data_IF_314659311893
#
_entry.id   IF_314659311893
#
_cell.length_a   1.000
_cell.length_b   1.000
_cell.length_c   1.000
_cell.angle_alpha   90.00
_cell.angle_beta   90.00
_cell.angle_gamma   90.00
#
_symmetry.space_group_name_H-M   'P 1'
#
loop_
_entity.id
_entity.type
_entity.pdbx_description
1 polymer ?
#
# COMPACT_ATOMS: atom_id res chain seq x y z
N UNK A 1 -12.08 22.60 -5.58
CA UNK A 1 -12.92 22.03 -5.37
C UNK A 1 -13.04 20.23 -5.43
N UNK A 2 -12.71 19.08 -4.22
CA UNK A 2 -12.45 17.71 -5.22
C UNK A 2 -14.48 17.47 -5.21
N UNK A 3 -14.85 16.60 -5.74
CA UNK A 3 -15.65 16.00 -5.98
C UNK A 3 -16.02 14.70 -5.96
N UNK A 4 -17.13 13.95 -6.09
CA UNK A 4 -17.13 12.65 -6.50
C UNK A 4 -17.05 12.47 -7.70
N UNK A 5 -16.45 11.23 -8.53
CA UNK A 5 -16.15 10.87 -10.07
C UNK A 5 -17.59 11.10 -10.95
N UNK A 6 -18.61 11.03 -10.48
CA UNK A 6 -20.08 11.65 -10.83
C UNK A 6 -20.55 12.62 -11.49
N UNK A 7 -20.25 13.72 -10.43
CA UNK A 7 -20.35 15.08 -10.21
C UNK A 7 -18.76 15.77 -10.76
N UNK A 8 -17.68 15.46 -10.58
CA UNK A 8 -16.81 15.70 -11.77
C UNK A 8 -16.66 16.03 -12.69
N UNK A 9 -16.79 14.59 -13.42
CA UNK A 9 -17.87 14.25 -14.81
C UNK A 9 -18.56 15.14 -15.48
N UNK A 10 -19.48 15.35 -14.65
CA UNK A 10 -20.78 16.45 -15.21
C UNK A 10 -20.53 17.64 -15.24
N UNK A 11 -19.81 18.02 -14.29
CA UNK A 11 -19.05 19.38 -14.36
C UNK A 11 -17.98 19.87 -15.25
N UNK A 12 -17.51 18.18 -15.94
CA UNK A 12 -16.13 18.43 -16.35
C UNK A 12 -16.72 18.30 -18.12
N UNK A 13 -17.96 18.41 -18.07
CA UNK A 13 -18.86 18.00 -19.70
C UNK A 13 -18.10 16.34 -20.13
N UNK A 14 -17.79 15.36 -18.99
CA UNK A 14 -17.71 14.29 -19.10
C UNK A 14 -19.32 13.34 -19.28
N UNK A 15 -18.76 12.16 -19.66
CA UNK A 15 -20.24 10.82 -19.94
C UNK A 15 -20.05 10.42 -18.52
N UNK A 16 -21.13 10.28 -18.03
CA UNK A 16 -21.33 10.65 -16.16
C UNK A 16 -22.07 8.22 -16.34
N UNK A 17 -22.05 8.14 -17.50
CA UNK A 17 -22.77 6.60 -17.56
C UNK A 17 -21.29 5.64 -16.78
N UNK A 18 -20.44 5.90 -17.29
CA UNK A 18 -19.16 5.64 -17.08
C UNK A 18 -18.95 3.97 -18.23
N UNK A 19 -19.56 4.27 -19.46
CA UNK A 19 -20.03 2.82 -20.34
C UNK A 19 -19.41 4.01 -21.68
N UNK A 20 -18.72 4.86 -21.62
CA UNK A 20 -18.02 4.64 -22.95
C UNK A 20 -16.89 4.23 -23.56
N UNK A 21 -15.99 4.30 -24.54
CA UNK A 21 -15.12 3.40 -24.65
C UNK A 21 -13.99 4.37 -24.19
N UNK A 22 -13.55 5.66 -23.27
CA UNK A 22 -12.81 5.92 -22.54
C UNK A 22 -13.70 6.81 -21.62
N UNK A 23 -13.34 6.19 -20.07
CA UNK A 23 -14.31 6.47 -19.54
C UNK A 23 -13.51 7.43 -18.14
N UNK A 24 -12.05 7.48 -18.73
CA UNK A 24 -10.66 7.87 -17.38
C UNK A 24 -11.43 9.77 -18.38
N UNK A 25 -11.70 10.83 -16.89
CA UNK A 25 -11.20 11.82 -17.23
C UNK A 25 -9.55 12.57 -17.13
N UNK A 26 -9.15 11.32 -16.84
CA UNK A 26 -7.05 11.81 -16.69
C UNK A 26 -6.37 11.39 -18.22
N UNK A 27 -6.79 9.87 -18.65
CA UNK A 27 -6.40 9.40 -19.50
C UNK A 27 -6.76 9.23 -20.69
N UNK A 28 -6.96 8.85 -21.87
CA UNK A 28 -6.89 8.13 -23.07
C UNK A 28 -7.17 6.97 -23.10
N UNK A 29 -7.24 6.35 -21.92
CA UNK A 29 -7.15 4.54 -21.90
C UNK A 29 -8.85 4.44 -22.56
N UNK A 30 -8.51 2.97 -23.15
CA UNK A 30 -9.84 2.60 -23.92
C UNK A 30 -10.11 1.53 -22.28
N UNK A 31 -11.57 0.95 -22.21
CA UNK A 31 -11.90 0.23 -21.55
C UNK A 31 -11.26 -0.93 -21.51
N UNK A 32 -10.65 -1.56 -22.51
CA UNK A 32 -9.53 -3.06 -22.79
C UNK A 32 -8.18 -2.28 -22.09
N UNK A 33 -7.54 -1.60 -23.05
CA UNK A 33 -6.42 -1.01 -22.43
C UNK A 33 -6.52 -0.55 -21.14
N UNK A 34 -7.18 -0.11 -20.25
CA UNK A 34 -7.52 0.73 -19.00
C UNK A 34 -6.87 -0.43 -17.59
N UNK A 35 -6.75 -1.92 -18.17
CA UNK A 35 -6.69 -2.75 -17.04
C UNK A 35 -4.88 -2.80 -17.30
N UNK A 36 -4.26 -2.36 -18.42
CA UNK A 36 -2.56 -2.81 -18.45
C UNK A 36 -1.95 -1.30 -18.21
N UNK A 37 -3.08 -0.21 -18.03
CA UNK A 37 -2.90 0.89 -17.30
C UNK A 37 -2.05 1.23 -16.18
N UNK A 38 -0.85 0.39 -15.58
CA UNK A 38 -0.55 0.71 -14.18
C UNK A 38 -0.26 1.63 -13.34
N UNK A 39 0.46 2.43 -14.38
CA UNK A 39 1.32 3.34 -14.10
C UNK A 39 1.33 4.74 -14.87
N UNK A 40 1.36 6.15 -14.55
CA UNK A 40 1.32 7.42 -15.27
C UNK A 40 2.13 7.20 -16.24
N UNK A 41 3.72 6.44 -16.27
CA UNK A 41 4.30 6.12 -17.99
C UNK A 41 3.47 5.52 -19.20
N UNK A 42 2.42 3.84 -18.75
CA UNK A 42 2.36 3.51 -19.27
C UNK A 42 0.80 3.77 -19.83
N UNK A 43 0.42 5.12 -19.26
CA UNK A 43 -1.16 5.24 -19.62
C UNK A 43 -0.73 6.72 -20.80
N UNK A 44 -1.86 6.83 -22.03
CA UNK A 44 -1.48 8.13 -23.02
C UNK A 44 -2.55 8.83 -21.72
N UNK A 45 -1.72 10.32 -21.23
CA UNK A 45 -2.55 11.16 -20.28
C UNK A 45 -3.58 12.38 -21.62
N UNK A 46 -4.29 12.79 -21.01
CA UNK A 46 -5.51 13.83 -21.71
C UNK A 46 -4.82 15.19 -21.65
N UNK A 47 -4.40 15.82 -22.24
CA UNK A 47 -4.11 17.50 -22.70
C UNK A 47 -4.95 17.68 -22.21
N UNK A 48 -4.99 19.49 -22.14
CA UNK A 48 -5.61 20.46 -22.47
C UNK A 48 -6.44 20.31 -24.17
N UNK A 49 -4.74 20.53 -25.11
CA UNK A 49 -5.32 20.32 -26.45
C UNK A 49 -6.32 19.14 -26.95
N UNK A 50 -5.86 17.93 -26.03
CA UNK A 50 -6.38 16.95 -27.00
C UNK A 50 -7.43 16.80 -26.44
N UNK A 51 -8.10 17.33 -25.21
CA UNK A 51 -9.77 17.58 -24.80
C UNK A 51 -9.78 18.39 -25.19
N UNK A 52 -9.81 19.90 -25.85
CA UNK A 52 -10.22 20.78 -26.66
C UNK A 52 -11.13 20.21 -28.13
N UNK A 53 -9.92 19.76 -28.89
CA UNK A 53 -9.68 18.78 -30.21
C UNK A 53 -10.66 17.85 -30.01
N UNK A 54 -11.05 17.01 -28.91
CA UNK A 54 -12.61 16.08 -29.44
C UNK A 54 -13.38 16.98 -28.75
N UNK A 55 -13.35 17.39 -28.46
CA UNK A 55 -14.63 18.00 -27.82
C UNK A 55 -15.14 19.42 -28.80
N UNK A 56 -14.41 19.64 -29.34
CA UNK A 56 -14.69 20.39 -31.14
C UNK A 56 -15.43 19.22 -31.55
N UNK A 57 -14.63 17.94 -32.09
CA UNK A 57 -14.99 16.98 -32.73
C UNK A 57 -16.82 16.47 -32.48
N UNK A 58 -17.14 16.85 -30.98
CA UNK A 58 -18.13 15.80 -30.55
C UNK A 58 -19.03 17.15 -30.87
N UNK A 59 -18.94 18.31 -30.14
CA UNK A 59 -19.64 19.32 -31.00
C UNK A 59 -20.45 18.88 -32.66
N UNK A 60 -19.16 18.79 -33.28
CA UNK A 60 -19.86 18.31 -35.11
C UNK A 60 -20.39 17.07 -34.91
N UNK A 61 -20.26 16.30 -34.09
CA UNK A 61 -20.74 14.70 -34.24
C UNK A 61 -20.96 13.96 -32.76
N UNK A 62 -21.93 14.12 -32.55
CA UNK A 62 -22.53 13.82 -31.45
C UNK A 62 -22.36 12.13 -30.80
N UNK A 63 -21.95 11.61 -32.29
CA UNK A 63 -21.60 9.72 -31.94
C UNK A 63 -20.26 9.78 -31.32
N UNK A 64 -19.60 10.80 -31.53
CA UNK A 64 -18.16 10.33 -30.92
C UNK A 64 -18.31 10.41 -29.32
N UNK A 65 -19.04 10.53 -29.01
CA UNK A 65 -19.40 11.18 -27.61
C UNK A 65 -18.83 10.34 -27.03
N UNK A 66 -19.39 8.62 -27.15
CA UNK A 66 -19.17 7.35 -26.65
C UNK A 66 -17.85 6.95 -27.45
N UNK A 67 -17.57 7.41 -27.71
CA UNK A 67 -15.50 7.23 -28.24
C UNK A 67 -14.72 8.10 -27.39
N UNK A 68 -14.92 9.50 -26.98
CA UNK A 68 -14.17 10.11 -26.25
C UNK A 68 -14.31 10.26 -24.94
N UNK A 69 -15.68 10.08 -24.54
CA UNK A 69 -16.15 9.80 -23.34
C UNK A 69 -16.31 11.63 -22.83
N UNK A 70 -16.57 12.41 -23.82
CA UNK A 70 -17.28 13.65 -23.59
C UNK A 70 -18.73 13.85 -23.96
N UNK A 71 -18.75 14.55 -23.59
CA UNK A 71 -20.62 15.26 -23.93
C UNK A 71 -20.39 16.33 -24.65
N UNK A 72 -20.02 17.28 -24.07
CA UNK A 72 -19.81 18.94 -24.57
C UNK A 72 -18.61 19.50 -23.50
N UNK A 73 -18.49 20.67 -24.55
CA UNK A 73 -17.18 21.54 -23.80
C UNK A 73 -17.26 21.94 -22.26
N UNK A 74 -16.80 21.83 -21.43
CA UNK A 74 -17.41 22.46 -20.04
C UNK A 74 -17.24 24.30 -20.23
N UNK A 75 -18.52 24.39 -20.08
CA UNK A 75 -18.30 26.11 -19.53
C UNK A 75 -17.04 26.70 -19.22
N UNK A 76 -16.66 25.89 -18.00
CA UNK A 76 -15.60 26.17 -17.22
C UNK A 76 -13.88 26.43 -17.70
N UNK A 77 -13.96 25.90 -19.14
CA UNK A 77 -13.08 26.06 -19.79
C UNK A 77 -12.91 27.24 -20.48
N UNK A 78 -14.00 28.41 -20.33
CA UNK A 78 -14.09 29.61 -20.49
C UNK A 78 -13.02 30.52 -20.07
N UNK A 79 -12.62 30.15 -18.33
CA UNK A 79 -12.24 30.86 -17.72
C UNK A 79 -10.54 31.02 -17.65
N UNK A 80 -9.73 32.25 -17.63
CA UNK A 80 -8.65 32.76 -17.84
C UNK A 80 -7.58 31.66 -17.23
N UNK A 81 -7.91 31.04 -16.25
CA UNK A 81 -6.62 30.44 -15.49
C UNK A 81 -7.60 28.88 -15.17
N UNK A 82 -8.30 28.47 -15.94
CA UNK A 82 -9.07 27.06 -15.46
C UNK A 82 -9.41 26.46 -16.35
N UNK A 83 -8.66 25.23 -16.57
CA UNK A 83 -9.33 24.07 -17.43
C UNK A 83 -9.60 22.97 -16.67
N UNK A 84 -10.96 22.02 -16.97
CA UNK A 84 -11.17 21.15 -16.72
C UNK A 84 -9.93 19.73 -16.11
N UNK A 85 -9.07 19.55 -17.33
CA UNK A 85 -7.99 18.65 -17.39
C UNK A 85 -7.46 19.50 -16.37
N UNK A 86 -6.73 19.11 -15.55
CA UNK A 86 -5.77 19.78 -14.33
C UNK A 86 -6.85 20.41 -13.39
N UNK A 87 -7.88 20.79 -13.36
CA UNK A 87 -8.57 21.34 -12.63
C UNK A 87 -9.67 20.69 -11.90
N UNK A 88 -9.89 19.61 -12.23
CA UNK A 88 -11.24 18.61 -11.07
C UNK A 88 -10.07 17.62 -10.64
N UNK A 89 -9.59 17.40 -9.52
CA UNK A 89 -8.99 16.93 -8.68
C UNK A 89 -9.67 15.47 -8.27
N UNK A 90 -9.26 14.42 -8.10
CA UNK A 90 -9.75 13.61 -7.17
C UNK A 90 -10.09 13.80 -5.74
N UNK A 91 -11.28 13.09 -5.24
CA UNK A 91 -11.71 12.87 -4.05
C UNK A 91 -10.79 11.55 -3.35
N UNK A 92 -10.18 11.72 -2.18
CA UNK A 92 -10.05 10.65 -1.92
C UNK A 92 -11.02 9.59 -0.65
N UNK A 93 -11.80 10.29 -0.62
CA UNK A 93 -12.64 9.55 0.38
C UNK A 93 -13.84 8.60 -0.70
N UNK A 94 -13.98 9.17 -1.92
CA UNK A 94 -14.74 8.36 -2.55
C UNK A 94 -13.73 7.33 -3.15
N UNK A 95 -12.89 7.88 -3.74
CA UNK A 95 -12.05 6.88 -4.69
C UNK A 95 -11.45 6.02 -3.71
N UNK A 96 -10.52 6.51 -2.80
CA UNK A 96 -10.04 5.09 -1.82
C UNK A 96 -11.03 4.70 -0.87
N UNK A 97 -11.82 5.02 0.17
CA UNK A 97 -12.04 4.80 1.43
C UNK A 97 -13.73 4.63 1.16
N UNK A 98 -14.24 4.66 -0.09
CA UNK A 98 -16.05 4.20 -0.55
C UNK A 98 -15.88 3.11 -1.59
N UNK A 99 -14.42 3.71 -2.34
CA UNK A 99 -14.26 2.55 -3.65
C UNK A 99 -13.45 1.67 -3.12
N UNK A 100 -11.91 2.12 -3.79
CA UNK A 100 -11.10 0.72 -3.59
C UNK A 100 -10.61 0.19 -2.65
N UNK A 101 -11.15 0.73 -1.19
CA UNK A 101 -10.57 0.00 0.18
C UNK A 101 -11.95 -0.96 0.36
N UNK A 102 -12.80 -0.86 0.34
CA UNK A 102 -13.67 -1.43 0.32
C UNK A 102 -13.84 -3.03 -0.06
N UNK A 103 -13.94 -2.79 -1.53
CA UNK A 103 -13.79 -3.79 -2.39
C UNK A 103 -13.03 -4.56 -1.94
N UNK A 104 -11.13 -4.17 -2.06
CA UNK A 104 -9.98 -5.13 -1.79
C UNK A 104 -10.68 -5.54 -0.29
N UNK A 105 -10.69 -5.27 0.58
CA UNK A 105 -10.93 -5.28 1.87
C UNK A 105 -11.54 -6.84 2.14
N UNK A 106 -13.10 -6.69 1.23
CA UNK A 106 -14.34 -7.60 0.95
C UNK A 106 -13.80 -8.81 0.33
N UNK A 107 -13.11 -8.44 -0.60
CA UNK A 107 -12.51 -9.60 -1.68
C UNK A 107 -11.35 -10.75 -0.42
N UNK A 108 -10.55 -9.43 0.28
CA UNK A 108 -9.34 -10.56 1.23
C UNK A 108 -10.06 -11.20 2.62
N UNK A 109 -11.22 -10.38 2.95
CA UNK A 109 -12.02 -10.57 4.16
C UNK A 109 -12.57 -12.20 3.84
N UNK A 110 -13.56 -12.23 2.58
CA UNK A 110 -14.37 -13.57 2.08
C UNK A 110 -13.06 -14.65 1.80
N UNK A 111 -12.05 -14.13 1.36
CA UNK A 111 -10.72 -15.01 0.64
C UNK A 111 -10.65 -16.25 2.06
N UNK A 112 -10.30 -15.16 3.44
CA UNK A 112 -10.00 -15.57 4.65
C UNK A 112 -10.99 -16.32 5.27
N UNK A 113 -12.40 -15.87 5.25
CA UNK A 113 -13.26 -16.93 5.50
C UNK A 113 -13.40 -18.34 4.41
N UNK A 114 -13.75 -18.33 3.49
CA UNK A 114 -13.57 -19.40 3.02
C UNK A 114 -12.26 -20.65 2.81
N UNK A 115 -11.31 -20.08 3.17
CA UNK A 115 -9.88 -20.78 3.69
C UNK A 115 -10.19 -21.25 4.92
N UNK A 116 -11.05 -20.94 5.78
CA UNK A 116 -10.65 -20.79 7.01
C UNK A 116 -9.68 -20.49 8.07
N UNK A 117 -9.10 -19.44 7.13
CA UNK A 117 -8.14 -18.27 8.46
C UNK A 117 -8.76 -17.80 9.56
N UNK A 118 -10.00 -17.16 9.28
CA UNK A 118 -10.77 -17.19 10.59
C UNK A 118 -12.27 -17.03 10.20
N UNK A 119 -13.10 -16.81 11.03
CA UNK A 119 -14.61 -16.87 10.86
C UNK A 119 -14.84 -14.90 10.84
N UNK A 120 -16.13 -15.12 10.25
CA UNK A 120 -16.93 -13.52 10.84
C UNK A 120 -16.97 -13.52 12.10
N UNK A 121 -17.49 -14.54 12.85
CA UNK A 121 -17.71 -14.32 14.10
C UNK A 121 -16.42 -13.76 14.69
N UNK A 122 -15.32 -14.29 14.72
CA UNK A 122 -14.21 -13.76 15.30
C UNK A 122 -13.25 -12.48 14.71
N UNK A 123 -13.83 -12.44 13.24
CA UNK A 123 -13.21 -10.77 13.00
C UNK A 123 -14.29 -9.76 13.85
N UNK A 124 -15.76 -9.99 13.89
CA UNK A 124 -16.10 -9.25 14.49
C UNK A 124 -16.43 -8.95 15.85
N UNK A 125 -15.90 -10.09 16.59
CA UNK A 125 -15.45 -10.14 17.89
C UNK A 125 -14.25 -9.18 17.99
N UNK A 126 -13.15 -9.57 17.42
CA UNK A 126 -12.36 -8.53 17.52
C UNK A 126 -12.00 -6.91 17.09
N UNK A 127 -13.50 -6.79 16.28
CA UNK A 127 -13.48 -5.48 15.82
C UNK A 127 -14.64 -4.85 17.26
N UNK A 128 -14.95 -5.59 17.77
CA UNK A 128 -16.00 -5.29 19.11
C UNK A 128 -14.63 -4.90 20.19
N UNK A 129 -14.19 -6.09 20.59
CA UNK A 129 -13.20 -5.88 21.64
C UNK A 129 -12.05 -5.19 21.13
N UNK A 130 -12.09 -4.81 20.14
CA UNK A 130 -10.28 -4.08 20.09
C UNK A 130 -10.44 -2.58 21.09
N UNK A 131 -8.88 -2.49 21.63
CA UNK A 131 -8.92 -1.54 22.37
C UNK A 131 -8.53 -0.33 21.53
N UNK A 132 -9.65 0.51 20.57
CA UNK A 132 -9.93 1.60 20.11
C UNK A 132 -9.09 2.31 20.73
N UNK A 133 -7.75 3.12 20.19
CA UNK A 133 -7.26 4.52 20.84
C UNK A 133 -8.24 5.78 20.71
N UNK A 134 -7.91 6.66 21.34
CA UNK A 134 -9.12 8.14 21.22
C UNK A 134 -9.44 8.19 19.76
N UNK A 135 -8.28 8.04 18.91
CA UNK A 135 -8.24 8.76 17.43
C UNK A 135 -9.39 7.62 16.41
N UNK A 136 -9.11 7.04 17.00
CA UNK A 136 -9.74 5.43 16.41
C UNK A 136 -11.44 5.37 16.61
N UNK A 137 -11.51 5.45 17.96
CA UNK A 137 -12.73 4.98 18.74
C UNK A 137 -13.86 5.79 17.80
N UNK A 138 -14.16 7.09 16.91
CA UNK A 138 -15.36 7.91 16.71
C UNK A 138 -16.13 6.97 15.18
N UNK A 139 -14.33 6.60 14.72
CA UNK A 139 -14.73 5.91 13.87
C UNK A 139 -14.06 4.19 13.34
N UNK A 140 -14.79 3.92 14.91
CA UNK A 140 -14.71 2.46 14.90
C UNK A 140 -15.42 1.51 13.85
N UNK A 141 -14.80 0.86 12.97
CA UNK A 141 -15.65 -0.27 12.35
C UNK A 141 -16.95 -0.53 12.66
N UNK A 142 -17.80 -0.57 12.24
CA UNK A 142 -18.92 -1.53 12.28
C UNK A 142 -18.88 -2.93 12.49
N UNK A 143 -19.47 -3.67 13.01
CA UNK A 143 -19.33 -5.29 12.96
C UNK A 143 -20.23 -5.77 11.46
N UNK A 144 -20.26 -6.84 10.91
CA UNK A 144 -20.13 -7.16 9.40
C UNK A 144 -21.28 -8.12 9.64
N UNK A 145 -21.92 -8.33 8.31
CA UNK A 145 -22.53 -9.42 8.43
C UNK A 145 -22.06 -10.96 8.17
N UNK A 146 -22.62 -11.93 9.25
CA UNK A 146 -21.94 -13.27 9.64
C UNK A 146 -22.04 -13.92 7.72
N UNK A 147 -22.90 -13.89 7.04
CA UNK A 147 -22.93 -14.75 5.66
C UNK A 147 -22.07 -13.96 4.77
N UNK A 148 -21.03 -14.49 4.18
CA UNK A 148 -20.04 -14.07 3.21
C UNK A 148 -20.89 -14.24 1.54
N UNK A 149 -21.46 -14.52 1.53
CA UNK A 149 -22.11 -14.85 0.24
C UNK A 149 -22.40 -13.84 -1.05
N UNK A 150 -22.81 -12.48 -0.77
CA UNK A 150 -22.92 -11.19 -0.84
C UNK A 150 -22.38 -10.47 0.58
N UNK A 151 -21.24 -10.81 0.38
CA UNK A 151 -20.58 -9.83 2.06
C UNK A 151 -20.23 -8.36 1.06
N UNK A 152 -20.23 -7.27 1.98
CA UNK A 152 -20.15 -5.71 1.74
C UNK A 152 -19.35 -5.13 2.65
N UNK A 153 -18.85 -5.00 2.45
CA UNK A 153 -17.39 -4.10 3.68
C UNK A 153 -18.37 -2.60 3.86
N UNK A 154 -19.52 -2.34 4.65
CA UNK A 154 -20.53 -1.50 4.95
C UNK A 154 -19.76 -0.87 5.74
N UNK A 155 -19.04 0.23 5.28
CA UNK A 155 -18.65 1.12 6.69
C UNK A 155 -18.64 2.42 5.36
N UNK A 156 -18.74 3.36 6.46
CA UNK A 156 -17.88 5.16 6.26
C UNK A 156 -16.98 5.13 5.89
N UNK A 157 -16.62 6.25 4.75
CA UNK A 157 -15.10 6.61 4.48
C UNK A 157 -13.95 6.42 5.63
N UNK A 158 -14.42 6.71 6.71
CA UNK A 158 -13.64 6.91 8.13
C UNK A 158 -13.36 5.61 8.58
N UNK A 159 -14.29 4.73 8.58
CA UNK A 159 -14.83 3.79 9.34
C UNK A 159 -13.89 2.69 8.19
N UNK A 160 -13.68 2.55 7.21
CA UNK A 160 -13.26 2.12 6.05
C UNK A 160 -11.89 2.08 6.62
N UNK A 161 -11.45 3.46 6.32
CA UNK A 161 -9.55 4.14 6.46
C UNK A 161 -9.27 3.47 7.97
N UNK A 162 -10.02 2.79 9.05
CA UNK A 162 -9.15 2.85 11.00
C UNK A 162 -9.71 1.28 10.42
N UNK A 163 -10.49 0.58 9.60
CA UNK A 163 -10.24 -0.58 9.13
C UNK A 163 -9.35 -1.03 8.95
N UNK A 164 -9.40 -0.55 7.41
CA UNK A 164 -7.82 -0.99 6.80
C UNK A 164 -6.66 -0.62 7.94
N UNK A 165 -6.70 0.59 8.62
CA UNK A 165 -5.32 0.73 9.05
C UNK A 165 -5.23 -0.16 10.42
N UNK A 166 -5.82 -0.98 11.05
CA UNK A 166 -5.60 -1.89 12.06
C UNK A 166 -6.36 -3.42 12.03
N UNK A 167 -6.26 -3.88 10.13
CA UNK A 167 -7.15 -5.12 10.08
C UNK A 167 -5.90 -5.85 10.13
N UNK A 168 -4.66 -5.96 10.31
CA UNK A 168 -3.63 -6.65 10.88
C UNK A 168 -3.46 -6.96 12.18
N UNK A 169 -4.25 -5.64 12.95
CA UNK A 169 -3.93 -5.86 14.58
C UNK A 169 -5.16 -6.63 14.84
N UNK A 170 -6.22 -6.79 14.13
CA UNK A 170 -7.47 -7.31 14.46
C UNK A 170 -7.54 -8.54 13.73
N UNK A 171 -6.69 -9.09 13.13
CA UNK A 171 -6.73 -10.90 12.32
C UNK A 171 -5.49 -11.37 12.14
N UNK A 172 -4.21 -10.43 12.15
CA UNK A 172 -2.98 -10.99 11.16
C UNK A 172 -2.32 -11.85 11.74
N UNK A 173 -2.63 -12.16 13.61
CA UNK A 173 -2.21 -13.21 14.13
C UNK A 173 -2.76 -14.57 13.31
N UNK A 174 -3.53 -15.00 12.43
CA UNK A 174 -4.57 -16.15 11.94
C UNK A 174 -4.14 -16.33 10.38
N UNK A 175 -3.60 -15.21 9.99
CA UNK A 175 -3.15 -15.21 8.66
C UNK A 175 -2.06 -16.26 8.47
N UNK A 176 -1.16 -16.95 7.77
CA UNK A 176 -0.34 -17.82 7.72
C UNK A 176 1.18 -16.87 7.11
N UNK A 177 2.26 -17.09 7.17
CA UNK A 177 3.11 -16.30 6.75
C UNK A 177 3.25 -16.37 5.44
N UNK A 178 3.63 -15.51 4.65
CA UNK A 178 3.34 -15.44 3.21
C UNK A 178 2.39 -15.50 2.19
N UNK A 179 1.06 -15.22 2.73
CA UNK A 179 0.07 -15.43 2.02
C UNK A 179 -0.09 -14.09 1.30
N UNK A 180 -0.74 -14.53 -0.31
CA UNK A 180 -0.41 -14.02 -1.48
C UNK A 180 -1.13 -12.56 -1.41
N UNK A 181 -2.73 -13.42 -0.92
CA UNK A 181 -4.11 -12.22 -0.73
C UNK A 181 -3.97 -10.90 0.69
N UNK A 182 -2.82 -11.98 1.21
CA UNK A 182 -2.71 -10.89 2.71
C UNK A 182 -1.71 -9.89 1.73
N UNK A 183 -0.72 -9.89 1.35
CA UNK A 183 0.15 -9.30 0.74
C UNK A 183 -0.43 -7.91 -0.09
N UNK A 184 -1.54 -7.96 -0.59
CA UNK A 184 -2.56 -6.97 -1.40
C UNK A 184 -2.90 -6.17 -0.40
N UNK A 185 -3.30 -6.91 1.28
CA UNK A 185 -3.65 -6.16 2.16
C UNK A 185 -2.43 -4.79 2.34
N UNK A 186 -1.58 -5.12 2.37
CA UNK A 186 -0.42 -5.15 3.23
C UNK A 186 0.23 -3.68 2.50
N UNK A 187 0.64 -3.70 1.12
CA UNK A 187 0.85 -2.73 -0.55
C UNK A 187 -0.44 -2.23 -0.07
N UNK A 188 -2.00 -2.21 -0.32
CA UNK A 188 -2.93 -1.22 -0.47
C UNK A 188 -2.71 -0.47 1.31
N UNK A 189 -2.18 -0.80 2.27
CA UNK A 189 -2.22 -0.43 3.26
C UNK A 189 -1.07 0.99 2.95
N UNK A 190 0.29 0.39 2.78
CA UNK A 190 0.87 1.38 2.23
C UNK A 190 1.13 2.36 1.19
N UNK A 191 0.48 2.11 0.25
CA UNK A 191 -0.02 2.92 -0.63
C UNK A 191 -1.13 4.03 0.32
N UNK A 192 -2.37 3.57 0.52
CA UNK A 192 -3.18 4.33 1.68
C UNK A 192 -2.54 5.33 2.51
N UNK A 193 -1.56 4.73 3.12
CA UNK A 193 -0.41 5.83 4.18
C UNK A 193 0.45 7.11 3.39
N UNK A 194 0.84 6.47 2.11
CA UNK A 194 1.33 7.19 1.34
C UNK A 194 0.51 8.36 0.71
N UNK A 195 -0.52 8.18 0.05
CA UNK A 195 -1.70 8.89 -0.34
C UNK A 195 -2.06 10.13 0.55
N UNK A 196 -2.37 9.31 1.86
CA UNK A 196 -2.94 10.19 2.84
C UNK A 196 -1.20 10.88 3.95
N UNK A 197 -0.31 11.02 3.00
CA UNK A 197 0.66 11.86 3.77
C UNK A 197 0.10 12.70 3.72
N UNK A 198 0.32 14.01 4.83
CA UNK A 198 0.03 15.49 5.14
C UNK A 198 1.29 16.10 4.25
N UNK A 199 2.18 15.80 4.04
CA UNK A 199 3.16 16.74 3.08
C UNK A 199 4.20 15.68 2.20
N UNK A 200 4.31 16.42 1.04
CA UNK A 200 4.93 15.58 0.19
C UNK A 200 6.41 16.27 -0.94
N UNK A 201 7.09 15.94 -0.98
CA UNK A 201 8.42 15.99 -2.02
C UNK A 201 8.39 15.72 -2.84
N UNK A 202 8.90 16.00 -3.67
CA UNK A 202 8.76 15.90 -5.18
C UNK A 202 9.65 14.18 -5.85
N UNK A 203 10.34 13.93 -4.43
CA UNK A 203 10.40 12.63 -4.88
C UNK A 203 9.69 11.60 -3.96
N UNK A 204 8.72 12.17 -3.22
CA UNK A 204 7.65 11.35 -2.71
C UNK A 204 6.68 10.96 -3.78
N UNK A 205 6.61 11.90 -4.79
CA UNK A 205 5.34 12.10 -5.95
C UNK A 205 6.15 11.00 -6.45
N UNK A 206 7.07 10.56 -6.66
CA UNK A 206 7.71 9.94 -7.99
C UNK A 206 7.72 8.26 -6.70
N UNK A 207 7.74 8.44 -5.88
CA UNK A 207 7.93 6.87 -5.28
C UNK A 207 6.41 6.69 -4.80
N UNK A 208 5.35 7.36 -4.93
CA UNK A 208 4.46 7.13 -4.75
C UNK A 208 3.73 6.40 -5.78
N UNK A 209 4.45 6.84 -7.33
CA UNK A 209 3.95 5.98 -8.31
C UNK A 209 4.63 4.47 -8.73
N UNK A 210 5.69 4.38 -7.88
CA UNK A 210 6.40 2.78 -7.32
C UNK A 210 5.15 2.26 -6.86
N UNK A 211 4.70 2.79 -5.88
CA UNK A 211 3.87 2.26 -5.15
C UNK A 211 2.31 1.86 -5.20
N UNK A 212 1.90 2.49 -6.31
CA UNK A 212 0.67 2.53 -6.96
C UNK A 212 0.74 1.21 -7.90
N UNK A 213 1.62 1.34 -8.80
CA UNK A 213 2.28 0.41 -9.77
C UNK A 213 2.50 -1.23 -9.14
N UNK A 214 2.66 -0.94 -7.70
CA UNK A 214 3.47 -2.38 -7.23
C UNK A 214 1.96 -2.81 -6.57
N UNK A 215 1.31 -2.04 -6.19
CA UNK A 215 -0.15 -2.71 -5.39
C UNK A 215 -1.02 -3.11 -6.85
N UNK A 216 -0.92 -1.83 -7.99
CA UNK A 216 -2.25 -2.42 -8.82
C UNK A 216 -1.46 -3.64 -9.26
N UNK A 217 -0.21 -4.08 -9.74
CA UNK A 217 0.47 -4.97 -10.54
C UNK A 217 -0.17 -6.77 -8.98
N UNK A 218 0.08 -6.10 -8.20
CA UNK A 218 -0.08 -7.71 -6.97
C UNK A 218 -1.48 -7.73 -7.16
N UNK A 219 -2.59 -6.23 -6.78
CA UNK A 219 -3.96 -6.88 -6.98
C UNK A 219 -4.20 -7.23 -8.46
N UNK A 220 -3.74 -7.20 -9.40
CA UNK A 220 -4.38 -8.13 -10.90
C UNK A 220 -3.79 -9.32 -10.57
N UNK A 221 -2.47 -9.75 -10.30
CA UNK A 221 -1.88 -10.78 -10.06
C UNK A 221 -3.20 -12.10 -8.97
N UNK A 222 -3.55 -11.22 -7.83
CA UNK A 222 -4.14 -11.94 -7.34
C UNK A 222 -5.52 -12.03 -7.12
N UNK A 223 -6.38 -10.77 -7.95
CA UNK A 223 -7.74 -10.52 -8.07
C UNK A 223 -8.16 -12.17 -8.97
N UNK A 224 -7.21 -12.18 -9.76
CA UNK A 224 -7.51 -12.74 -11.18
C UNK A 224 -6.98 -14.30 -11.41
N UNK A 225 -6.27 -14.58 -10.37
CA UNK A 225 -5.54 -15.94 -10.40
C UNK A 225 -6.72 -16.66 -10.18
N UNK A 226 -7.29 -16.67 -9.41
CA UNK A 226 -8.95 -17.24 -9.20
C UNK A 226 -9.65 -17.27 -10.13
N UNK A 227 -10.33 -16.35 -10.33
CA UNK A 227 -11.34 -16.09 -11.52
C UNK A 227 -11.07 -16.53 -13.00
N UNK A 228 -9.85 -15.73 -13.47
CA UNK A 228 -9.91 -15.73 -15.04
C UNK A 228 -9.47 -17.61 -15.28
N UNK A 229 -8.33 -17.97 -14.75
CA UNK A 229 -8.73 -20.09 -14.76
C UNK A 229 -10.08 -20.39 -14.88
N UNK A 230 -10.87 -20.14 -13.64
CA UNK A 230 -11.87 -21.35 -13.43
C UNK A 230 -13.06 -20.90 -14.57
N UNK A 231 -13.40 -19.55 -15.63
CA UNK A 231 -14.05 -19.32 -16.83
C UNK A 231 -13.33 -19.64 -17.25
N UNK A 232 -11.64 -19.62 -17.35
CA UNK A 232 -11.37 -19.85 -19.11
C UNK A 232 -11.57 -21.24 -18.99
N UNK A 233 -11.16 -21.88 -18.24
CA UNK A 233 -11.71 -23.55 -18.51
C UNK A 233 -12.57 -24.21 -18.14
N UNK A 234 -14.01 -23.03 -17.60
CA UNK A 234 -15.26 -23.81 -17.89
C UNK A 234 -15.27 -23.38 -19.29
N UNK A 235 -15.29 -22.47 -19.98
CA UNK A 235 -15.31 -21.99 -21.19
C UNK A 235 -14.85 -22.59 -22.62
N UNK A 236 -13.30 -23.05 -21.91
CA UNK A 236 -12.83 -23.72 -22.76
C UNK A 236 -13.54 -25.14 -22.71
N UNK A 237 -13.56 -25.93 -21.73
CA UNK A 237 -14.37 -26.91 -21.94
C UNK A 237 -16.31 -27.31 -22.74
N UNK A 238 -16.41 -25.56 -22.19
CA UNK A 238 -17.97 -25.73 -22.50
C UNK A 238 -18.13 -25.27 -24.05
N UNK A 239 -17.15 -24.90 -24.63
CA UNK A 239 -17.08 -24.93 -26.25
C UNK A 239 -16.69 -25.67 -26.89
N UNK A 240 -15.47 -26.93 -26.27
CA UNK A 240 -15.27 -28.36 -26.47
C UNK A 240 -16.39 -29.17 -26.32
N UNK A 241 -16.98 -29.62 -25.57
CA UNK A 241 -18.18 -30.34 -25.71
C UNK A 241 -19.47 -29.79 -26.59
N UNK A 242 -19.79 -27.94 -26.69
CA UNK A 242 -20.76 -27.88 -27.72
C UNK A 242 -20.08 -26.98 -28.75
N UNK A 243 -19.20 -27.74 -30.05
CA UNK A 243 -18.89 -26.91 -30.88
C UNK A 243 -19.54 -26.17 -31.51
N UNK A 244 -20.35 -26.14 -31.66
CA UNK A 244 -21.97 -26.07 -32.75
C UNK A 244 -22.25 -24.43 -31.57
N UNK A 245 -21.30 -23.96 -30.51
CA UNK A 245 -21.87 -23.14 -30.48
C UNK A 245 -21.25 -21.34 -30.26
N UNK A 246 -19.77 -22.51 -30.40
CA UNK A 246 -19.31 -21.48 -31.69
C UNK A 246 -19.70 -20.78 -33.01
N UNK A 247 -20.65 -19.85 -32.71
CA UNK A 247 -20.86 -19.58 -34.32
C UNK A 247 -19.33 -19.04 -35.01
N UNK A 248 -20.21 -18.66 -36.12
CA UNK A 248 -19.14 -18.49 -36.99
C UNK A 248 -17.62 -17.25 -36.68
N UNK A 249 -17.58 -16.94 -35.68
CA UNK A 249 -16.82 -16.15 -34.99
C UNK A 249 -15.59 -17.02 -34.87
N UNK A 250 -14.19 -15.80 -34.41
CA UNK A 250 -13.21 -16.67 -34.48
C UNK A 250 -13.13 -17.49 -32.67
N UNK A 251 -12.20 -18.55 -32.29
CA UNK A 251 -12.53 -19.26 -31.05
C UNK A 251 -11.97 -17.95 -29.91
N UNK A 252 -11.46 -16.56 -30.17
CA UNK A 252 -11.18 -16.02 -28.97
C UNK A 252 -12.57 -15.22 -28.96
N UNK A 253 -12.98 -14.37 -29.98
CA UNK A 253 -14.17 -13.76 -29.89
C UNK A 253 -15.33 -14.59 -29.16
N UNK A 254 -15.63 -16.06 -29.70
CA UNK A 254 -16.69 -16.92 -28.89
C UNK A 254 -15.84 -17.16 -27.65
N UNK A 255 -15.23 -17.66 -26.89
CA UNK A 255 -14.27 -17.19 -25.40
C UNK A 255 -14.88 -16.60 -24.46
N UNK A 256 -14.52 -15.14 -25.17
CA UNK A 256 -14.45 -13.49 -24.51
C UNK A 256 -16.40 -13.57 -24.10
N UNK A 257 -17.01 -13.89 -25.48
CA UNK A 257 -18.49 -13.73 -25.31
C UNK A 257 -19.31 -14.83 -24.30
N UNK A 258 -19.01 -15.67 -24.14
CA UNK A 258 -19.33 -16.90 -23.74
C UNK A 258 -18.75 -16.52 -21.66
N UNK A 259 -17.66 -16.34 -21.98
CA UNK A 259 -17.04 -15.87 -20.75
C UNK A 259 -17.97 -14.62 -19.92
N UNK A 260 -18.38 -13.57 -20.40
CA UNK A 260 -19.32 -12.71 -20.27
C UNK A 260 -20.79 -13.01 -19.63
N UNK A 261 -21.24 -14.37 -20.97
CA UNK A 261 -22.87 -14.25 -20.19
C UNK A 261 -23.02 -15.39 -19.04
N UNK A 262 -21.93 -16.36 -18.68
CA UNK A 262 -21.48 -17.39 -17.57
C UNK A 262 -21.83 -16.31 -16.61
N UNK A 263 -20.58 -14.69 -16.63
CA UNK A 263 -20.93 -14.47 -15.61
C UNK A 263 -22.27 -13.48 -15.34
N UNK A 264 -22.61 -12.85 -15.78
CA UNK A 264 -23.68 -12.10 -15.76
C UNK A 264 -24.70 -13.19 -15.40
N UNK A 265 -25.10 -14.69 -16.01
CA UNK A 265 -26.02 -15.70 -15.08
C UNK A 265 -25.76 -15.73 -13.66
N UNK A 266 -24.32 -15.49 -13.31
CA UNK A 266 -23.67 -16.01 -11.60
C UNK A 266 -24.42 -15.12 -10.84
N UNK A 267 -24.04 -13.82 -11.56
CA UNK A 267 -24.52 -12.75 -10.91
C UNK A 267 -26.20 -11.87 -10.90
N UNK A 268 -26.47 -12.56 -11.44
CA UNK A 268 -28.13 -12.36 -11.87
C UNK A 268 -29.07 -13.22 -10.33
N UNK A 269 -28.39 -14.76 -10.29
CA UNK A 269 -28.83 -15.34 -9.58
C UNK A 269 -28.41 -15.69 -7.76
N UNK A 270 -27.10 -14.87 -7.55
CA UNK A 270 -26.80 -14.31 -6.03
C UNK A 270 -27.83 -13.11 -5.75
N UNK A 271 -28.22 -12.23 -6.85
CA UNK A 271 -29.18 -10.48 -6.44
C UNK A 271 -29.96 -11.47 -6.26
N UNK A 272 -31.13 -12.44 -6.98
CA UNK A 272 -32.63 -12.57 -6.50
C UNK A 272 -32.32 -13.06 -5.43
N UNK A 273 -31.22 -14.13 -4.49
CA UNK A 273 -31.24 -14.19 -3.59
C UNK A 273 -31.55 -13.29 -2.43
N UNK A 274 -30.83 -12.00 -2.59
CA UNK A 274 -30.71 -11.64 -1.23
C UNK A 274 -31.68 -10.10 -1.32
N UNK A 275 -32.88 -10.15 -1.79
CA UNK A 275 -34.09 -9.18 -1.89
C UNK A 275 -34.55 -9.81 -0.50
N UNK A 276 -34.45 -10.83 0.03
CA UNK A 276 -35.90 -11.82 1.22
C UNK A 276 -35.20 -11.09 2.53
N UNK A 277 -34.38 -10.12 2.59
CA UNK A 277 -33.85 -9.67 3.87
C UNK A 277 -34.11 -8.30 4.20
N UNK A 278 -34.96 -7.74 5.36
CA UNK A 278 -35.31 -6.31 5.69
C UNK A 278 -34.24 -5.99 6.89
N UNK A 279 -33.55 -4.34 6.72
CA UNK A 279 -32.89 -3.78 7.33
C UNK A 279 -33.33 -2.43 7.70
N UNK A 280 -33.43 -1.82 8.97
CA UNK A 280 -33.31 -0.48 9.32
C UNK A 280 -32.72 -0.31 9.73
N UNK A 281 -32.28 1.76 9.35
CA UNK A 281 -30.97 2.82 9.97
C UNK A 281 -31.45 3.83 11.23
N UNK A 282 -30.60 4.01 11.56
CA UNK A 282 -30.10 5.34 12.74
C UNK A 282 -28.50 4.93 12.34
N UNK A 283 -28.16 6.78 12.31
CA UNK A 283 -28.26 7.91 12.61
C UNK A 283 -27.02 8.11 13.95
N UNK A 284 -26.42 9.29 14.07
CA UNK A 284 -25.18 10.08 14.88
C UNK A 284 -25.39 10.61 15.49
N UNK A 285 -24.18 11.31 16.57
CA UNK A 285 -23.87 12.83 16.70
C UNK A 285 -22.85 12.43 17.33
N UNK A 286 -21.73 13.27 17.55
CA UNK A 286 -21.45 14.58 17.88
C UNK A 286 -20.57 14.84 19.26
N UNK A 287 -19.89 15.60 20.09
CA UNK A 287 -18.54 16.29 19.23
C UNK A 287 -17.76 16.17 20.78
N UNK A 288 -16.55 17.36 19.98
CA UNK A 288 -15.54 18.14 21.52
C UNK A 288 -13.87 18.06 21.28
N UNK A 289 -13.67 18.63 20.75
CA UNK A 289 -12.15 18.79 20.80
C UNK A 289 -11.41 19.17 22.27
N UNK A 290 -10.10 19.25 22.28
CA UNK A 290 -9.66 20.05 22.13
C UNK A 290 -7.83 19.59 21.83
N UNK A 291 -7.01 20.15 20.89
CA UNK A 291 -5.40 20.37 21.35
C UNK A 291 -4.06 20.20 21.68
N UNK A 292 -3.11 20.09 21.09
CA UNK A 292 -2.61 19.91 20.42
C UNK A 292 -0.85 19.34 20.13
N UNK A 293 -0.61 19.30 18.69
CA UNK A 293 0.89 18.92 17.85
C UNK A 293 1.89 18.64 18.80
N UNK A 294 2.91 17.83 17.72
CA UNK A 294 3.21 17.01 17.13
C UNK A 294 4.37 16.10 17.06
N UNK A 295 4.38 14.91 15.72
CA UNK A 295 4.53 15.41 14.47
C UNK A 295 5.32 13.43 14.13
N UNK A 296 4.46 12.50 13.56
CA UNK A 296 4.93 11.47 12.74
C UNK A 296 6.35 11.40 12.37
N UNK A 297 6.29 9.87 12.74
CA UNK A 297 7.73 9.30 11.83
C UNK A 297 7.10 7.80 11.90
N UNK A 298 7.04 7.06 10.42
CA UNK A 298 6.69 5.79 9.94
C UNK A 298 7.56 5.49 8.74
N UNK A 299 8.13 4.01 8.93
CA UNK A 299 7.60 3.02 8.80
C UNK A 299 8.37 1.75 9.00
N UNK A 300 7.74 0.39 8.88
CA UNK A 300 8.53 -0.93 8.91
C UNK A 300 9.00 -1.95 9.80
N UNK A 301 10.34 -0.90 10.27
CA UNK A 301 10.77 -1.96 11.16
C UNK A 301 11.11 -1.07 12.78
N UNK A 302 11.10 0.23 12.51
CA UNK A 302 10.75 0.97 14.03
C UNK A 302 9.74 0.80 14.93
N UNK A 303 8.54 0.29 14.36
CA UNK A 303 7.59 -0.23 15.40
C UNK A 303 7.73 -1.94 15.51
N UNK A 304 8.19 -2.60 15.34
CA UNK A 304 8.47 -4.05 15.24
C UNK A 304 8.22 -4.61 16.51
N UNK A 305 7.14 -5.46 16.76
CA UNK A 305 6.90 -6.10 18.31
C UNK A 305 7.54 -7.56 18.37
N UNK A 306 8.43 -8.29 18.10
CA UNK A 306 8.67 -9.64 18.35
C UNK A 306 7.54 -10.57 19.80
N UNK A 307 7.28 -11.59 18.94
CA UNK A 307 6.53 -12.47 20.32
C UNK A 307 6.96 -13.22 20.98
N UNK A 308 7.25 -12.76 22.69
CA UNK A 308 7.63 -13.47 23.74
C UNK A 308 7.98 -14.65 23.29
N UNK A 309 8.80 -15.83 23.69
CA UNK A 309 8.99 -17.26 23.55
C UNK A 309 8.14 -17.63 24.62
N UNK A 310 7.72 -19.02 24.09
CA UNK A 310 6.63 -19.86 24.76
C UNK A 310 6.93 -20.11 26.00
N UNK A 311 7.88 -20.57 26.39
CA UNK A 311 8.32 -20.56 28.03
C UNK A 311 8.87 -19.24 28.69
N UNK A 312 8.41 -18.39 28.13
CA UNK A 312 8.87 -17.08 29.29
C UNK A 312 7.76 -16.28 30.05
N UNK A 313 7.33 -15.72 30.85
CA UNK A 313 6.28 -15.08 31.35
C UNK A 313 7.19 -13.46 32.14
N UNK A 314 6.46 -12.68 32.98
CA UNK A 314 6.47 -11.85 33.42
C UNK A 314 7.83 -11.75 34.57
N UNK A 315 7.54 -13.12 35.45
CA UNK A 315 8.73 -12.92 36.38
C UNK A 315 10.03 -13.36 35.52
N UNK A 316 10.42 -14.20 34.44
CA UNK A 316 11.20 -14.85 33.41
C UNK A 316 12.31 -13.52 32.98
N UNK A 317 11.28 -12.85 32.60
CA UNK A 317 11.67 -11.50 31.85
C UNK A 317 12.04 -10.71 32.80
N UNK A 318 11.96 -10.49 33.66
CA UNK A 318 12.14 -9.69 35.01
C UNK A 318 13.92 -10.40 35.60
N UNK A 319 13.54 -11.64 35.49
CA UNK A 319 14.76 -12.27 35.96
C UNK A 319 15.86 -11.84 34.83
N UNK A 320 15.37 -12.19 33.67
CA UNK A 320 16.78 -11.71 32.41
C UNK A 320 16.78 -10.86 32.68
N UNK A 321 16.44 -9.45 32.89
CA UNK A 321 16.74 -8.22 32.93
C UNK A 321 17.91 -8.03 33.86
N UNK A 322 17.46 -8.43 35.31
CA UNK A 322 17.88 -8.47 36.46
C UNK A 322 19.82 -8.98 36.22
N UNK A 323 19.55 -10.27 35.54
CA UNK A 323 20.64 -10.89 34.77
C UNK A 323 21.84 -10.42 34.05
N UNK A 324 21.03 -9.43 33.36
CA UNK A 324 21.75 -8.93 32.34
C UNK A 324 22.43 -8.08 32.50
N UNK A 325 21.59 -7.09 33.90
CA UNK A 325 22.21 -5.88 34.25
C UNK A 325 23.61 -6.38 35.55
N UNK A 326 23.30 -7.71 36.08
CA UNK A 326 24.21 -8.34 37.33
C UNK A 326 25.74 -8.36 36.44
N UNK A 327 25.09 -9.03 35.14
CA UNK A 327 26.27 -10.01 34.04
C UNK A 327 27.24 -8.72 32.93
N UNK A 328 27.08 -7.29 33.12
CA UNK A 328 27.43 -6.22 32.59
C UNK A 328 28.33 -5.69 33.52
N UNK A 329 27.91 -5.39 35.27
CA UNK A 329 28.48 -5.13 36.09
C UNK A 329 29.90 -5.58 36.37
N UNK A 330 30.17 -7.38 36.20
CA UNK A 330 31.21 -7.83 36.19
C UNK A 330 32.44 -7.49 35.83
N UNK A 331 34.06 -7.74 35.92
CA UNK A 331 34.96 -7.44 35.97
C UNK A 331 35.51 -7.86 34.33
N UNK A 332 34.77 -8.89 34.17
CA UNK A 332 34.98 -10.24 32.79
C UNK A 332 33.46 -10.70 32.61
N UNK A 333 32.61 -10.22 32.05
CA UNK A 333 31.32 -10.17 31.12
C UNK A 333 31.25 -11.45 30.26
N UNK A 334 30.09 -12.26 30.64
CA UNK A 334 30.06 -13.63 29.54
C UNK A 334 29.64 -12.89 28.12
N UNK A 335 30.66 -12.81 27.69
CA UNK A 335 29.69 -12.14 26.48
C UNK A 335 28.58 -13.12 25.01
N UNK A 336 28.53 -14.31 25.72
CA UNK A 336 27.80 -15.75 25.08
C UNK A 336 26.11 -15.84 25.61
N UNK A 337 26.71 -15.28 27.58
CA UNK A 337 25.40 -14.94 28.28
C UNK A 337 24.66 -14.05 28.29
N UNK A 338 25.62 -12.81 27.75
CA UNK A 338 24.75 -11.68 27.65
C UNK A 338 24.15 -11.62 26.39
N UNK A 339 24.36 -12.48 25.02
CA UNK A 339 24.17 -12.64 23.68
C UNK A 339 22.61 -12.73 24.35
N UNK A 340 22.75 -14.53 24.59
CA UNK A 340 21.48 -15.10 25.29
C UNK A 340 20.70 -14.41 25.95
N UNK A 341 20.65 -13.40 26.98
CA UNK A 341 19.64 -12.77 27.79
C UNK A 341 19.04 -11.92 26.84
N UNK A 342 19.97 -10.73 25.75
CA UNK A 342 19.59 -10.11 24.84
C UNK A 342 18.65 -10.50 23.83
N UNK A 343 18.60 -12.44 23.91
CA UNK A 343 17.53 -12.12 22.59
C UNK A 343 16.21 -12.74 23.28
N UNK A 344 16.71 -13.23 25.22
CA UNK A 344 15.34 -13.61 25.38
C UNK A 344 14.15 -11.92 25.69
N UNK A 345 15.38 -11.29 26.13
CA UNK A 345 14.45 -9.98 26.27
C UNK A 345 14.35 -9.03 25.49
N UNK A 346 14.34 -9.46 24.22
CA UNK A 346 14.43 -8.60 22.83
C UNK A 346 12.57 -8.17 22.46
N UNK A 347 11.51 -9.63 22.80
CA UNK A 347 10.43 -9.21 22.90
C UNK A 347 9.93 -7.69 23.64
N UNK A 348 10.13 -7.80 25.21
CA UNK A 348 10.19 -7.04 26.36
C UNK A 348 11.04 -5.73 25.94
N UNK A 349 12.24 -5.75 25.66
CA UNK A 349 13.04 -4.60 25.33
C UNK A 349 12.67 -3.20 23.71
N UNK A 350 12.00 -4.38 23.14
CA UNK A 350 11.03 -3.95 21.78
C UNK A 350 10.25 -2.79 22.38
N UNK A 351 8.84 -3.58 22.95
CA UNK A 351 7.73 -3.31 23.68
C UNK A 351 7.98 -1.83 24.75
N UNK A 352 9.39 -1.83 25.46
CA UNK A 352 9.56 -1.41 26.29
C UNK A 352 9.90 0.45 25.14
N UNK A 353 11.02 0.52 24.24
CA UNK A 353 11.07 1.11 23.54
C UNK A 353 10.01 1.97 22.14
N UNK A 354 9.29 0.92 21.97
CA UNK A 354 8.15 0.94 21.32
C UNK A 354 7.15 2.04 21.65
N UNK A 355 6.65 1.48 22.91
CA UNK A 355 5.40 1.50 23.59
C UNK A 355 4.99 2.89 24.92
N UNK A 356 6.84 2.31 25.71
CA UNK A 356 7.02 3.65 26.94
C UNK A 356 7.63 5.43 25.77
N UNK A 357 8.06 4.74 24.55
CA UNK A 357 8.93 5.79 23.94
C UNK A 357 9.69 6.71 25.07
N UNK A 358 10.89 5.94 25.58
CA UNK A 358 11.59 6.29 26.71
C UNK A 358 12.95 7.16 26.02
N UNK A 359 13.32 8.35 27.38
CA UNK A 359 14.46 8.81 26.26
C UNK A 359 15.65 8.15 26.35
N UNK A 360 17.04 8.34 25.23
CA UNK A 360 18.06 7.01 25.19
C UNK A 360 18.48 6.76 26.10
N UNK A 361 18.67 7.95 27.52
CA UNK A 361 19.44 7.69 28.94
C UNK A 361 18.25 6.50 29.44
N UNK A 362 17.69 6.10 29.44
CA UNK A 362 16.56 5.85 29.81
C UNK A 362 16.28 4.35 29.25
N UNK A 363 16.84 4.09 27.98
CA UNK A 363 16.99 2.79 27.27
C UNK A 363 18.28 2.33 27.44
N UNK A 364 19.56 3.22 27.72
CA UNK A 364 20.99 2.71 28.37
C UNK A 364 20.87 2.62 29.67
N UNK A 365 19.80 3.23 30.54
CA UNK A 365 19.48 2.58 32.49
C UNK A 365 19.05 1.10 31.83
N UNK A 366 17.79 0.79 31.05
CA UNK A 366 17.28 -0.62 31.30
C UNK A 366 18.25 -1.52 30.61
N UNK A 367 18.41 -1.09 29.63
CA UNK A 367 19.07 -2.20 28.65
C UNK A 367 21.27 -1.64 28.46
N UNK A 368 21.72 -1.44 29.33
CA UNK A 368 22.94 -0.98 29.15
C UNK A 368 23.53 -1.56 27.64
N UNK A 369 23.31 -3.15 27.96
CA UNK A 369 24.07 -4.23 27.11
C UNK A 369 24.21 -4.16 25.44
N UNK A 370 23.13 -2.77 25.07
CA UNK A 370 23.16 -2.31 23.24
C UNK A 370 23.74 -1.30 23.51
N UNK A 371 24.46 -0.48 24.64
CA UNK A 371 25.58 0.83 24.37
C UNK A 371 27.26 0.29 24.23
N UNK A 372 27.24 -0.63 24.97
CA UNK A 372 28.72 -1.20 25.85
C UNK A 372 29.16 -1.83 24.94
N UNK A 373 29.10 -3.02 23.95
CA UNK A 373 29.28 -3.84 23.23
C UNK A 373 29.56 -3.23 21.49
N UNK A 374 30.28 -3.59 21.02
CA UNK A 374 30.99 -3.01 19.56
C UNK A 374 29.83 -3.36 18.68
N UNK A 375 28.86 -4.26 18.88
CA UNK A 375 28.55 -4.89 17.33
C UNK A 375 26.70 -5.09 18.05
N UNK A 376 26.39 -4.75 19.39
CA UNK A 376 25.53 -4.92 20.08
C UNK A 376 23.83 -4.11 19.29
N UNK A 377 24.02 -3.09 18.54
CA UNK A 377 22.91 -2.22 17.87
C UNK A 377 23.37 -2.69 16.65
N UNK A 378 24.06 -3.36 15.68
CA UNK A 378 23.80 -4.31 14.72
C UNK A 378 23.20 -5.11 15.12
N UNK A 379 23.40 -6.34 16.00
CA UNK A 379 22.61 -7.58 16.37
C UNK A 379 21.63 -7.21 16.69
N UNK A 380 21.19 -6.27 17.40
CA UNK A 380 19.69 -5.57 17.46
C UNK A 380 19.21 -5.31 15.91
N UNK A 381 19.61 -4.92 15.20
CA UNK A 381 18.98 -4.58 14.13
C UNK A 381 19.11 -5.96 13.54
N UNK A 382 20.11 -6.82 13.34
CA UNK A 382 19.94 -7.94 12.61
C UNK A 382 18.17 -8.67 13.01
N UNK A 383 18.04 -8.83 14.55
CA UNK A 383 16.72 -9.19 15.18
C UNK A 383 15.98 -8.82 14.62
N UNK A 384 15.71 -7.39 14.25
CA UNK A 384 14.66 -6.59 13.72
C UNK A 384 14.31 -6.98 12.14
N UNK A 385 15.63 -6.80 11.62
CA UNK A 385 15.09 -6.89 10.31
C UNK A 385 15.62 -8.72 9.21
N UNK A 386 15.97 -9.43 9.98
CA UNK A 386 16.54 -10.47 9.75
C UNK A 386 17.42 -10.73 8.55
N UNK A 387 18.23 -9.65 8.26
CA UNK A 387 19.12 -9.80 7.64
C UNK A 387 20.14 -9.10 8.41
N UNK A 388 21.55 -9.47 7.76
CA UNK A 388 22.77 -8.79 7.94
C UNK A 388 22.44 -7.25 7.30
N UNK A 389 23.41 -5.99 8.19
CA UNK A 389 22.99 -4.88 7.66
C UNK A 389 24.25 -4.64 6.58
N UNK A 390 25.37 -5.51 6.31
CA UNK A 390 25.62 -5.20 5.13
C UNK A 390 25.43 -6.18 4.07
N UNK A 391 24.65 -6.94 3.74
CA UNK A 391 23.86 -7.47 3.19
C UNK A 391 22.60 -6.45 2.53
N UNK A 392 21.81 -5.55 3.66
CA UNK A 392 20.90 -5.12 2.84
C UNK A 392 22.02 -3.89 2.55
N UNK A 393 22.65 -2.88 2.52
CA UNK A 393 23.59 -2.04 2.19
C UNK A 393 23.87 -2.60 0.87
N UNK A 394 24.62 -3.72 0.74
CA UNK A 394 25.29 -4.58 -0.65
C UNK A 394 24.60 -4.60 -1.67
N UNK A 395 23.08 -5.42 -1.30
CA UNK A 395 21.86 -5.26 -2.15
C UNK A 395 21.10 -4.14 -2.61
N UNK A 396 20.69 -2.90 -1.85
CA UNK A 396 20.75 -1.46 -1.74
C UNK A 396 21.50 -0.81 -2.76
N UNK A 397 23.10 -1.13 -2.78
CA UNK A 397 23.92 -0.41 -3.36
C UNK A 397 23.85 -0.75 -5.20
N UNK A 398 23.66 -2.53 -5.13
CA UNK A 398 23.47 -2.98 -6.77
C UNK A 398 22.40 -2.43 -7.20
N UNK A 399 21.12 -2.31 -6.53
CA UNK A 399 19.89 -2.31 -6.96
C UNK A 399 19.48 -0.59 -6.99
N UNK A 400 20.00 0.44 -6.92
CA UNK A 400 20.05 1.61 -6.67
C UNK A 400 21.54 2.44 -7.25
N UNK A 401 22.34 1.86 -7.64
CA UNK A 401 23.74 2.33 -7.67
C UNK A 401 23.57 3.49 -9.11
N UNK A 402 22.91 2.69 -10.06
CA UNK A 402 23.11 3.69 -11.34
C UNK A 402 21.70 4.82 -10.77
N UNK A 403 21.35 4.52 -10.36
CA UNK A 403 20.62 6.24 -9.72
C UNK A 403 21.11 7.11 -9.31
N UNK A 404 21.57 6.30 -7.83
CA UNK A 404 23.00 7.30 -6.67
C UNK A 404 23.78 8.06 -7.55
N UNK A 405 24.27 7.08 -9.10
CA UNK A 405 25.72 7.89 -9.41
C UNK A 405 25.09 9.03 -10.52
N UNK A 406 23.46 8.34 -10.51
CA UNK A 406 22.91 9.99 -11.58
C UNK A 406 22.87 11.04 -10.34
N UNK A 407 22.29 10.94 -9.49
CA UNK A 407 22.49 11.95 -8.64
C UNK A 407 23.38 12.59 -8.02
N UNK A 408 24.73 11.80 -7.67
CA UNK A 408 26.14 12.34 -7.18
C UNK A 408 26.11 13.26 -8.17
N UNK A 409 26.31 13.60 -9.61
CA UNK A 409 26.69 14.05 -10.38
C UNK A 409 26.25 15.64 -10.36
N UNK A 410 25.19 15.48 -9.95
CA UNK A 410 24.75 16.71 -9.67
C UNK A 410 24.56 17.68 -8.26
N UNK A 411 25.61 16.77 -7.39
CA UNK A 411 26.01 17.55 -6.07
C UNK A 411 27.44 18.07 -6.11
N UNK A 412 27.40 19.26 -5.46
CA UNK A 412 28.55 20.02 -5.49
C UNK A 412 29.42 19.48 -3.91
N UNK A 413 30.06 18.49 -4.02
CA UNK A 413 30.49 17.84 -2.85
C UNK A 413 31.84 17.06 -4.06
N UNK A 414 33.09 17.69 -3.13
CA UNK A 414 34.48 17.18 -3.30
C UNK A 414 34.87 15.58 -3.43
N UNK A 415 34.44 15.47 -2.37
CA UNK A 415 34.66 13.72 -2.61
C UNK A 415 33.82 12.76 -3.56
N UNK A 416 32.63 13.09 -3.80
CA UNK A 416 32.05 12.71 -4.87
C UNK A 416 32.42 13.15 -6.43
N UNK A 417 32.91 14.40 -6.74
CA UNK A 417 33.82 14.50 -7.87
C UNK A 417 34.98 13.69 -8.28
N UNK A 418 35.80 13.37 -7.00
CA UNK A 418 37.03 12.67 -6.71
C UNK A 418 36.36 11.03 -7.53
N UNK A 419 35.84 10.75 -6.80
CA UNK A 419 35.08 9.08 -6.79
C UNK A 419 34.42 9.09 -8.08
N UNK A 420 33.68 10.21 -8.70
CA UNK A 420 33.16 9.86 -10.24
C UNK A 420 33.87 10.43 -11.57
N UNK A 421 35.43 11.12 -11.33
CA UNK A 421 36.55 10.93 -11.75
C UNK A 421 37.25 9.70 -12.03
N UNK A 422 37.22 8.74 -10.42
CA UNK A 422 37.99 7.49 -10.76
C UNK A 422 37.43 6.82 -11.38
N UNK A 423 35.58 6.35 -11.22
CA UNK A 423 34.86 6.06 -12.47
C UNK A 423 34.94 5.43 -13.99
N UNK A 424 35.55 6.77 -14.15
CA UNK A 424 35.77 6.48 -15.55
C UNK A 424 37.14 6.06 -16.01
N UNK A 425 38.09 5.66 -14.68
CA UNK A 425 39.36 5.04 -14.69
C UNK A 425 39.33 3.27 -14.87
N UNK A 426 38.21 3.03 -13.98
CA UNK A 426 38.30 1.66 -13.33
C UNK A 426 37.65 0.89 -14.35
N UNK A 427 38.27 -0.57 -14.56
CA UNK A 427 37.89 -1.40 -15.59
C UNK A 427 37.70 -2.92 -14.45
N UNK A 428 38.13 -2.85 -13.65
CA UNK A 428 37.77 -4.13 -12.32
C UNK A 428 36.68 -3.79 -11.40
N UNK A 429 36.00 -4.73 -11.90
CA UNK A 429 34.40 -5.46 -11.22
C UNK A 429 34.19 -4.70 -9.96
N UNK A 430 35.52 -5.38 -9.03
CA UNK A 430 36.03 -5.37 -7.06
C UNK A 430 35.39 -4.01 -7.30
N UNK A 431 36.64 -3.30 -7.78
CA UNK A 431 36.63 -1.77 -7.80
C UNK A 431 35.72 -0.76 -8.23
N UNK A 432 34.69 -1.26 -9.07
CA UNK A 432 33.90 -0.72 -9.55
C UNK A 432 32.24 -0.44 -8.64
N UNK A 433 32.43 -2.36 -7.51
CA UNK A 433 31.40 -2.33 -6.75
C UNK A 433 31.65 -1.53 -5.56
N UNK A 434 33.05 -1.32 -5.22
CA UNK A 434 33.24 -0.76 -3.92
C UNK A 434 33.03 1.03 -4.08
N UNK A 435 33.27 1.32 -5.51
CA UNK A 435 33.10 2.65 -5.64
C UNK A 435 31.33 2.92 -5.63
N UNK A 436 30.93 2.12 -6.14
CA UNK A 436 29.10 2.30 -6.22
C UNK A 436 28.31 2.50 -4.65
N UNK A 437 29.19 1.35 -3.91
CA UNK A 437 29.28 1.04 -2.50
C UNK A 437 29.65 2.59 -1.63
N UNK A 438 30.70 3.26 -1.94
CA UNK A 438 30.83 4.16 -2.05
C UNK A 438 30.18 5.73 -1.69
N UNK A 439 30.11 6.21 -3.07
CA UNK A 439 28.75 6.78 -3.91
C UNK A 439 27.13 6.85 -2.89
N UNK A 440 27.12 5.47 -2.56
CA UNK A 440 26.29 5.19 -1.89
C UNK A 440 25.82 5.95 -0.89
N UNK A 441 26.99 5.58 0.40
CA UNK A 441 27.37 5.91 1.03
C UNK A 441 27.29 7.29 1.72
N UNK A 442 27.74 8.04 0.73
CA UNK A 442 28.17 9.33 0.76
C UNK A 442 26.07 10.08 0.07
N UNK A 443 26.01 9.33 -0.53
CA UNK A 443 24.43 9.97 -1.15
C UNK A 443 22.97 9.74 -0.50
N UNK A 444 23.31 8.82 0.45
CA UNK A 444 22.47 7.62 1.42
C UNK A 444 21.95 9.34 2.46
N UNK A 445 23.06 10.06 3.38
CA UNK A 445 22.60 10.90 3.77
C UNK A 445 22.16 12.20 3.49
N UNK A 446 22.26 12.57 1.97
CA UNK A 446 22.10 13.38 1.39
C UNK A 446 20.69 13.33 0.83
N UNK A 447 20.15 11.86 0.54
CA UNK A 447 19.21 11.63 -0.18
C UNK A 447 17.79 11.89 1.15
N UNK A 448 18.57 11.11 2.50
CA UNK A 448 17.61 11.07 3.68
C UNK A 448 17.37 12.18 4.68
N UNK A 449 17.89 13.83 4.07
CA UNK A 449 18.16 14.55 4.39
C UNK A 449 18.71 14.84 5.89
N UNK A 450 19.53 14.06 6.11
CA UNK A 450 20.03 13.81 7.46
C UNK A 450 21.47 15.17 7.53
N UNK A 451 21.61 15.65 6.75
CA UNK A 451 23.11 15.87 6.26
C UNK A 451 22.22 17.81 5.58
N UNK A 452 22.30 18.61 6.26
CA UNK A 452 22.50 19.98 5.49
C UNK A 452 23.87 19.90 4.41
N UNK A 453 23.84 20.39 3.57
CA UNK A 453 25.04 20.71 2.39
C UNK A 453 26.24 21.67 3.54
N UNK A 454 27.06 20.71 4.36
CA UNK A 454 27.88 22.33 4.98
C UNK A 454 28.82 22.21 3.53
N UNK A 455 28.83 22.75 2.80
CA UNK A 455 30.09 23.38 1.84
C UNK A 455 31.16 24.08 3.18
N UNK A 456 32.28 23.10 3.11
CA UNK A 456 33.56 23.31 3.39
C UNK A 456 34.77 22.72 2.53
#
# INVERSE_FOLDING_TARGET
MSTDSLAAHGVGGFVESFSCCRISRFCLATSESIKTCLSVDSCEMRTQDSYNAQASLVSGDSSLSSVYGIKENSPLNKLNHYHVIGGLPSDISHDLFEGLVPEVLEHVIRYCVQNQIFTMEYLNDRIDNFPYGSVDKPNKPSVMPQTVSNFKVKQTAMQCWCLLRLFPLLVGEKVPANDEKWEVILKLMFMVEAVCSPVFSKADVLFLGDIVEDFLQTLYEEQFSEVEWQYTEVVTAFLEEFPKVKDKDEIEVASNLWRQRIQYRFQNERNRRDKNIPMKRKLSKDDVSSQRKRKAIIWGLANCLPVRPEDEDDDSIHRHEAALKTEMVKRHPDHGRLDRLMTLTFSDRRNFIINENPLVCEIKEKYPALFESENAVLKEFRRIAGKEMEELISEGSKKYHQKLLGLAKTQENELLQILLEHHSSITDDEEINDLHCCVSLLMVPLTLKERELKTS
#
